data_IF_720144027342
#
_entry.id   IF_720144027342
#
_cell.length_a   1.000
_cell.length_b   1.000
_cell.length_c   1.000
_cell.angle_alpha   90.00
_cell.angle_beta   90.00
_cell.angle_gamma   90.00
#
_symmetry.space_group_name_H-M   'P 1'
#
loop_
_entity.id
_entity.type
_entity.pdbx_description
1 polymer ?
#
# COMPACT_ATOMS: atom_id res chain seq x y z
N UNK A 1 17.65 -15.51 -20.10
CA UNK A 1 17.03 -16.36 -19.21
C UNK A 1 16.77 -16.38 -17.81
N UNK A 2 16.62 -15.16 -17.22
CA UNK A 2 16.65 -14.77 -15.68
C UNK A 2 15.78 -15.67 -15.00
N UNK A 3 16.23 -17.45 -14.45
CA UNK A 3 15.62 -18.05 -13.66
C UNK A 3 15.62 -17.25 -12.15
N UNK A 4 14.27 -16.65 -12.01
CA UNK A 4 13.65 -15.71 -11.06
C UNK A 4 12.66 -16.87 -10.08
N UNK A 5 13.43 -17.29 -9.07
CA UNK A 5 13.34 -18.34 -8.01
C UNK A 5 13.07 -17.30 -7.25
N UNK A 6 11.22 -17.02 -6.82
CA UNK A 6 10.82 -15.70 -5.78
C UNK A 6 10.81 -16.94 -4.69
N UNK A 7 12.18 -16.47 -3.58
CA UNK A 7 12.22 -17.11 -2.54
C UNK A 7 11.40 -16.14 -1.38
N UNK A 8 9.93 -17.37 -0.89
CA UNK A 8 9.52 -17.35 -0.01
C UNK A 8 10.43 -16.80 1.26
N UNK A 9 9.92 -15.60 2.44
CA UNK A 9 10.59 -15.42 3.37
C UNK A 9 11.82 -16.06 3.51
N UNK A 10 12.98 -16.11 3.07
CA UNK A 10 13.96 -16.82 4.08
C UNK A 10 14.27 -16.53 5.40
N UNK A 11 14.49 -17.14 6.38
CA UNK A 11 14.34 -17.15 7.65
C UNK A 11 16.48 -16.48 7.85
N UNK A 12 16.50 -15.61 7.30
CA UNK A 12 18.23 -15.18 6.98
C UNK A 12 18.03 -13.74 6.25
N UNK A 13 19.45 -13.39 6.74
CA UNK A 13 19.79 -12.09 5.92
C UNK A 13 20.04 -12.37 4.69
N UNK A 14 19.31 -11.25 3.53
CA UNK A 14 19.56 -11.67 2.42
C UNK A 14 21.43 -10.92 1.48
N UNK A 15 21.80 -10.41 2.77
CA UNK A 15 23.44 -9.61 2.42
C UNK A 15 24.29 -10.85 2.89
N UNK A 16 24.26 -11.10 4.16
CA UNK A 16 25.40 -12.29 4.97
C UNK A 16 24.43 -13.68 5.00
N UNK A 17 23.48 -14.06 4.54
CA UNK A 17 22.65 -15.36 4.72
C UNK A 17 22.70 -16.08 5.98
N UNK A 18 22.99 -15.39 6.52
CA UNK A 18 22.93 -15.89 8.18
C UNK A 18 21.50 -16.08 8.71
N UNK A 19 20.86 -17.37 8.95
CA UNK A 19 19.83 -17.45 9.10
C UNK A 19 19.11 -16.44 10.80
N UNK A 20 18.28 -16.21 10.67
CA UNK A 20 17.58 -15.15 12.00
C UNK A 20 17.57 -16.48 12.87
N UNK A 21 17.40 -16.12 14.22
CA UNK A 21 16.97 -17.18 15.53
C UNK A 21 16.01 -16.33 15.74
N UNK A 22 15.39 -17.47 16.47
CA UNK A 22 13.80 -16.98 17.46
C UNK A 22 14.07 -15.57 18.15
N UNK A 23 13.19 -14.64 17.98
CA UNK A 23 12.66 -13.41 18.51
C UNK A 23 14.41 -12.50 17.97
N UNK A 24 14.88 -12.97 17.05
CA UNK A 24 15.95 -11.79 16.70
C UNK A 24 15.32 -10.92 15.62
N UNK A 25 15.89 -9.70 16.12
CA UNK A 25 15.32 -8.45 15.28
C UNK A 25 16.33 -8.31 14.47
N UNK A 26 15.78 -8.01 13.27
CA UNK A 26 16.06 -7.42 11.34
C UNK A 26 15.04 -6.51 11.44
N UNK A 27 15.89 -6.48 9.93
CA UNK A 27 15.12 -4.95 9.19
C UNK A 27 14.79 -5.73 7.97
N UNK A 28 13.57 -5.02 7.74
CA UNK A 28 12.88 -5.72 6.17
C UNK A 28 12.84 -4.46 5.05
N UNK A 29 12.98 -4.38 4.19
CA UNK A 29 13.52 -3.21 3.27
C UNK A 29 12.79 -3.60 1.75
N UNK A 30 11.48 -2.70 1.33
CA UNK A 30 11.23 -2.35 -0.01
C UNK A 30 11.43 -1.67 -0.78
N UNK A 31 12.09 -2.27 -2.00
CA UNK A 31 12.96 -1.13 -2.86
C UNK A 31 11.79 -0.95 -4.01
N UNK A 32 11.53 0.06 -4.57
CA UNK A 32 10.22 0.60 -5.84
C UNK A 32 11.07 0.37 -7.00
N UNK A 33 11.32 -0.78 -7.74
CA UNK A 33 12.24 -0.90 -8.88
C UNK A 33 11.56 -0.67 -9.93
N UNK A 34 11.08 0.78 -10.64
CA UNK A 34 9.95 1.16 -11.40
C UNK A 34 8.70 0.55 -10.40
N UNK A 35 8.19 0.09 -11.45
CA UNK A 35 6.52 -0.64 -11.17
C UNK A 35 6.11 -1.96 -10.26
N UNK A 36 7.68 -2.43 -9.97
CA UNK A 36 7.27 -3.56 -9.13
C UNK A 36 7.95 -3.31 -7.56
N UNK A 37 7.38 -3.97 -6.33
CA UNK A 37 8.43 -4.37 -5.42
C UNK A 37 8.89 -5.31 -5.28
N UNK A 38 10.13 -5.15 -4.58
CA UNK A 38 11.56 -6.11 -4.09
C UNK A 38 11.43 -6.18 -2.92
N UNK A 39 11.23 -6.82 -1.67
CA UNK A 39 11.75 -6.89 -0.93
C UNK A 39 13.13 -7.81 -0.31
N UNK A 40 13.99 -7.22 0.19
CA UNK A 40 14.95 -7.92 1.41
C UNK A 40 14.92 -7.84 2.83
N UNK A 41 15.11 -8.81 3.57
CA UNK A 41 15.66 -8.85 5.20
C UNK A 41 17.08 -8.69 5.13
N UNK A 42 17.51 -7.86 6.11
CA UNK A 42 18.58 -7.07 6.51
C UNK A 42 18.88 -7.71 8.34
N UNK A 43 19.73 -8.71 8.49
CA UNK A 43 20.48 -8.20 10.00
C UNK A 43 20.76 -6.71 10.64
N UNK A 44 20.64 -6.53 11.79
CA UNK A 44 21.42 -5.22 12.27
C UNK A 44 22.87 -5.17 11.81
N UNK A 45 24.01 -6.11 11.59
CA UNK A 45 24.85 -5.65 10.99
C UNK A 45 25.46 -5.32 9.79
N UNK A 46 24.02 -6.04 9.05
CA UNK A 46 24.18 -5.79 7.21
C UNK A 46 23.19 -4.44 7.30
N UNK A 47 22.17 -4.21 7.89
CA UNK A 47 21.77 -3.31 8.23
C UNK A 47 22.20 -1.82 7.81
N UNK A 48 22.43 -0.71 6.30
CA UNK A 48 22.93 0.37 6.35
C UNK A 48 21.75 1.18 6.49
N UNK A 49 21.30 2.23 7.03
CA UNK A 49 20.05 3.02 7.39
C UNK A 49 20.76 4.02 5.64
N UNK A 50 19.96 3.86 4.84
CA UNK A 50 19.63 4.54 3.28
C UNK A 50 19.33 5.65 3.24
N UNK A 51 21.15 6.71 2.83
CA UNK A 51 20.59 7.85 2.89
C UNK A 51 19.44 8.72 1.73
N UNK A 52 18.89 7.68 0.79
CA UNK A 52 18.61 8.31 -0.02
C UNK A 52 16.99 8.22 -0.19
N UNK A 53 16.21 9.37 0.51
CA UNK A 53 14.37 9.23 0.69
C UNK A 53 14.07 9.11 -0.63
N UNK A 54 13.39 8.05 -0.91
CA UNK A 54 12.68 7.90 -2.41
C UNK A 54 12.55 6.74 -3.07
N UNK A 55 13.33 5.68 -3.50
CA UNK A 55 13.25 4.11 -3.54
C UNK A 55 13.13 3.09 -2.60
N UNK A 56 13.20 3.35 -1.56
CA UNK A 56 13.49 2.50 -0.25
C UNK A 56 12.16 2.92 0.96
N UNK A 57 11.63 2.14 1.47
CA UNK A 57 11.34 1.39 2.54
C UNK A 57 11.15 0.41 3.36
N UNK A 58 11.55 1.30 4.71
CA UNK A 58 12.30 -0.21 5.74
C UNK A 58 11.15 0.08 6.84
N UNK A 59 11.23 -1.30 7.23
CA UNK A 59 10.52 -1.21 8.85
C UNK A 59 11.05 -2.19 9.92
N UNK A 60 11.44 -2.13 11.67
CA UNK A 60 11.71 -3.35 12.10
C UNK A 60 11.35 -4.26 12.05
N UNK A 61 11.03 -5.55 12.38
CA UNK A 61 10.94 -7.30 12.13
C UNK A 61 11.01 -7.73 13.67
N UNK A 62 10.61 -8.63 14.61
CA UNK A 62 11.32 -9.63 15.16
C UNK A 62 11.03 -10.97 14.75
N UNK A 63 11.86 -11.95 14.54
CA UNK A 63 12.00 -12.94 14.22
C UNK A 63 10.86 -13.77 14.59
N UNK A 64 9.85 -14.66 14.10
CA UNK A 64 9.37 -15.64 14.69
C UNK A 64 8.97 -17.14 14.28
N UNK A 65 9.65 -17.89 14.79
CA UNK A 65 9.44 -19.48 14.31
C UNK A 65 7.95 -20.16 14.03
N UNK A 66 7.39 -19.58 15.59
CA UNK A 66 5.93 -19.57 14.99
C UNK A 66 5.13 -19.28 14.32
N UNK A 67 4.52 -20.29 13.36
CA UNK A 67 3.82 -20.27 11.75
C UNK A 67 2.90 -19.25 12.10
N UNK A 68 2.30 -19.59 13.57
CA UNK A 68 0.30 -18.70 13.95
C UNK A 68 0.77 -17.39 13.80
N UNK A 69 2.07 -17.01 14.04
CA UNK A 69 2.45 -15.47 14.79
C UNK A 69 2.72 -14.72 13.58
N UNK A 70 3.01 -15.61 12.06
CA UNK A 70 3.65 -14.88 11.50
C UNK A 70 2.07 -14.83 10.34
N UNK A 71 1.20 -15.01 10.78
CA UNK A 71 -0.04 -14.20 10.07
C UNK A 71 -0.69 -13.14 10.50
N UNK A 72 -0.23 -12.86 11.65
CA UNK A 72 -0.79 -11.01 11.97
C UNK A 72 -0.02 -10.22 11.06
N UNK A 73 -1.35 -9.27 10.38
CA UNK A 73 -0.61 -8.97 9.33
C UNK A 73 -0.36 -7.18 10.33
N UNK A 74 1.06 -7.19 9.99
CA UNK A 74 1.88 -5.56 10.08
C UNK A 74 0.60 -4.14 9.37
N UNK A 75 -0.22 -4.14 10.20
CA UNK A 75 -1.17 -2.92 9.74
C UNK A 75 -0.35 -1.54 10.23
N UNK A 76 0.63 -1.21 11.05
CA UNK A 76 1.35 -0.19 10.83
C UNK A 76 2.74 -0.05 9.69
N UNK A 77 3.42 -1.72 9.66
CA UNK A 77 3.84 -1.49 8.25
C UNK A 77 3.02 -1.09 6.97
N UNK A 78 2.01 -1.99 7.02
CA UNK A 78 0.94 -0.79 5.38
C UNK A 78 1.01 0.17 5.76
N UNK A 79 0.46 0.74 6.84
CA UNK A 79 0.35 2.27 6.56
C UNK A 79 1.16 3.21 6.23
N UNK A 80 2.56 3.17 7.07
CA UNK A 80 3.60 3.33 6.19
C UNK A 80 4.36 3.40 4.88
N UNK A 81 4.14 2.07 4.44
CA UNK A 81 3.97 1.57 2.94
C UNK A 81 3.07 2.28 1.91
N UNK A 82 1.85 3.15 2.66
CA UNK A 82 0.96 3.59 2.01
C UNK A 82 1.35 4.73 1.53
N UNK A 83 1.70 5.48 2.66
CA UNK A 83 2.64 7.06 2.83
C UNK A 83 3.77 7.40 1.95
N UNK A 84 4.64 6.20 2.05
CA UNK A 84 5.85 6.29 1.11
C UNK A 84 5.93 6.11 -0.70
N UNK A 85 4.10 5.31 -0.22
CA UNK A 85 4.19 5.44 -2.21
C UNK A 85 3.61 7.25 -2.64
N UNK A 86 3.49 7.74 -1.77
CA UNK A 86 3.03 9.41 -2.05
C UNK A 86 4.21 9.81 -2.97
N UNK A 87 3.41 10.66 -4.30
CA UNK A 87 4.01 11.30 -5.29
C UNK A 87 4.71 10.34 -6.16
N UNK A 88 4.46 9.68 -6.54
CA UNK A 88 5.05 7.92 -7.26
C UNK A 88 3.97 8.25 -8.42
N UNK A 89 4.81 8.04 -9.48
CA UNK A 89 4.17 8.24 -10.92
C UNK A 89 3.51 7.09 -11.75
N UNK A 90 4.66 6.07 -11.31
CA UNK A 90 3.81 4.30 -11.98
C UNK A 90 2.61 4.31 -11.80
N UNK A 91 2.23 4.05 -12.48
CA UNK A 91 0.62 3.14 -12.46
C UNK A 91 0.69 2.27 -11.58
N UNK A 92 1.11 1.05 -11.61
CA UNK A 92 0.97 0.46 -10.29
C UNK A 92 0.75 0.77 -9.30
N UNK A 93 2.25 1.21 -9.10
CA UNK A 93 2.24 1.85 -7.67
C UNK A 93 0.92 2.34 -7.17
N UNK A 94 0.54 3.72 -8.19
CA UNK A 94 -0.63 4.25 -7.51
C UNK A 94 -1.98 3.58 -7.43
N UNK A 95 -2.20 2.11 -8.25
CA UNK A 95 -2.93 0.89 -8.01
C UNK A 95 -3.20 0.61 -6.54
N UNK A 96 -1.66 0.60 -6.33
CA UNK A 96 -1.06 -0.26 -5.42
C UNK A 96 -1.75 0.65 -3.79
N UNK A 97 -1.28 1.73 -4.39
CA UNK A 97 -1.59 3.03 -2.70
C UNK A 97 -3.09 2.97 -2.45
N UNK A 98 -4.20 2.96 -4.16
CA UNK A 98 -5.40 2.74 -4.08
C UNK A 98 -5.79 1.73 -3.09
N UNK A 99 -5.24 0.64 -3.92
CA UNK A 99 -5.94 -0.79 -3.29
C UNK A 99 -5.54 -0.65 -1.62
N UNK A 100 -4.28 -0.45 -0.69
CA UNK A 100 -3.91 -0.20 0.30
C UNK A 100 -4.57 1.02 0.98
N UNK A 101 -5.05 1.71 0.52
CA UNK A 101 -6.26 2.92 0.86
C UNK A 101 -7.68 2.37 1.40
N UNK A 102 -8.28 1.35 0.59
CA UNK A 102 -9.11 0.87 0.76
C UNK A 102 -9.40 -0.04 2.20
N UNK A 103 -7.90 -0.74 2.10
CA UNK A 103 -7.74 -1.90 3.45
C UNK A 103 -7.97 -0.56 4.03
N UNK A 104 -6.85 -0.33 4.78
CA UNK A 104 -6.89 0.71 5.78
C UNK A 104 -8.08 1.44 6.17
N UNK A 105 -9.20 2.26 5.11
CA UNK A 105 -10.57 2.47 5.47
C UNK A 105 -11.14 1.31 6.00
N UNK A 106 -11.61 -0.01 5.69
CA UNK A 106 -11.73 -1.11 6.30
C UNK A 106 -11.55 -1.84 7.52
N UNK A 107 -10.12 -1.37 7.90
CA UNK A 107 -9.19 -1.68 9.08
C UNK A 107 -9.77 -0.32 10.04
N UNK A 108 -10.49 0.63 9.85
CA UNK A 108 -10.45 2.24 10.55
C UNK A 108 -9.26 2.96 10.78
N UNK A 109 -7.97 2.59 10.21
CA UNK A 109 -6.82 3.09 10.13
C UNK A 109 -7.22 5.02 9.66
N UNK A 110 -7.85 4.56 8.08
CA UNK A 110 -7.90 5.58 7.48
C UNK A 110 -9.69 6.01 7.91
N UNK A 111 -10.12 7.03 7.70
CA UNK A 111 -11.24 7.94 7.57
C UNK A 111 -11.50 8.30 6.11
N UNK A 112 -12.68 7.97 5.44
CA UNK A 112 -12.97 8.83 4.27
C UNK A 112 -13.64 10.52 4.82
N UNK A 113 -12.55 11.28 4.41
CA UNK A 113 -13.47 12.37 4.27
C UNK A 113 -14.69 13.35 3.14
N UNK A 114 -14.08 12.55 2.19
CA UNK A 114 -14.91 13.27 1.05
C UNK A 114 -14.54 12.32 -0.29
N UNK A 115 -15.20 12.76 -0.72
CA UNK A 115 -14.60 12.13 -2.49
C UNK A 115 -14.72 13.70 -3.92
N UNK A 116 -13.61 13.73 -4.14
CA UNK A 116 -13.26 15.06 -5.41
C UNK A 116 -13.59 13.87 -6.55
N UNK A 117 -14.11 14.71 -7.65
CA UNK A 117 -15.06 13.77 -8.79
C UNK A 117 -14.21 15.31 -9.82
N UNK A 118 -12.96 15.06 -10.72
CA UNK A 118 -12.90 15.71 -11.74
C UNK A 118 -13.17 14.88 -13.10
N UNK A 119 -13.10 15.64 -14.57
CA UNK A 119 -13.32 15.33 -15.75
C UNK A 119 -13.08 14.15 -16.29
N UNK A 120 -13.49 12.69 -15.66
CA UNK A 120 -12.89 11.28 -15.83
C UNK A 120 -11.89 10.65 -14.62
N UNK A 121 -12.03 11.23 -13.42
CA UNK A 121 -10.85 10.68 -12.32
C UNK A 121 -11.80 11.06 -10.83
N UNK A 122 -11.67 10.10 -10.40
CA UNK A 122 -12.62 10.24 -9.40
C UNK A 122 -10.94 10.23 -7.73
N UNK A 123 -11.06 10.87 -6.74
CA UNK A 123 -10.08 11.03 -5.74
C UNK A 123 -10.54 10.65 -4.29
N UNK A 124 -10.22 9.72 -3.66
CA UNK A 124 -10.32 9.92 -2.20
C UNK A 124 -9.84 10.83 -1.33
N UNK A 125 -10.71 11.77 -0.71
CA UNK A 125 -9.66 12.49 0.50
C UNK A 125 -9.91 11.68 1.62
N UNK A 126 -8.36 11.19 2.34
CA UNK A 126 -8.58 10.02 3.18
C UNK A 126 -7.72 11.08 4.72
N UNK A 127 -8.50 11.06 5.92
CA UNK A 127 -7.23 10.81 6.66
C UNK A 127 -7.07 10.05 7.95
N UNK A 128 -6.11 10.12 8.80
CA UNK A 128 -5.81 9.53 10.19
C UNK A 128 -6.84 10.24 11.22
N UNK A 129 -7.33 8.58 12.23
CA UNK A 129 -8.51 9.15 12.89
C UNK A 129 -8.47 10.14 13.62
N UNK A 130 -6.83 10.45 14.20
CA UNK A 130 -6.27 11.41 15.39
C UNK A 130 -5.52 12.78 14.87
N UNK A 131 -5.47 12.25 13.45
CA UNK A 131 -4.49 13.80 12.53
C UNK A 131 -5.64 14.70 12.32
N UNK A 132 -4.94 15.96 11.68
CA UNK A 132 -5.56 16.75 10.09
C UNK A 132 -4.98 16.83 8.89
N UNK A 133 -4.17 15.83 8.86
CA UNK A 133 -3.35 15.99 7.65
C UNK A 133 -4.28 14.92 6.71
N UNK A 134 -4.68 15.45 5.44
CA UNK A 134 -5.26 14.79 4.75
C UNK A 134 -4.34 13.86 3.45
N UNK A 135 -4.62 12.94 3.16
CA UNK A 135 -4.18 12.42 1.56
C UNK A 135 -5.07 12.41 0.68
N UNK A 136 -4.58 12.29 -0.39
CA UNK A 136 -5.44 12.13 -1.71
C UNK A 136 -4.74 10.91 -2.53
N UNK A 137 -6.06 10.28 -3.08
CA UNK A 137 -5.87 9.04 -3.68
C UNK A 137 -6.75 8.56 -4.58
N UNK A 138 -6.15 8.88 -5.65
CA UNK A 138 -6.79 8.56 -7.23
C UNK A 138 -7.70 7.29 -6.95
N UNK A 139 -8.97 6.91 -7.40
CA UNK A 139 -9.44 5.57 -7.90
C UNK A 139 -9.35 5.41 -8.54
N UNK A 140 -8.99 3.96 -8.82
CA UNK A 140 -8.90 2.91 -9.88
C UNK A 140 -9.98 2.17 -10.24
N UNK A 141 -10.15 1.44 -11.53
CA UNK A 141 -11.38 0.34 -11.61
C UNK A 141 -10.36 -0.67 -12.26
N UNK A 142 -10.09 -1.42 -11.09
CA UNK A 142 -9.08 -2.42 -10.89
C UNK A 142 -10.20 -3.98 -11.10
N UNK A 143 -10.03 -4.61 -12.35
CA UNK A 143 -10.82 -5.68 -12.56
C UNK A 143 -10.45 -6.64 -11.46
N UNK A 144 -10.81 -7.95 -11.66
CA UNK A 144 -10.40 -9.50 -10.96
C UNK A 144 -8.81 -9.67 -10.96
N UNK A 145 -8.23 -9.31 -12.55
CA UNK A 145 -6.77 -9.93 -12.74
C UNK A 145 -6.43 -9.09 -12.18
N UNK A 146 -5.90 -7.89 -12.49
CA UNK A 146 -5.66 -6.90 -11.70
C UNK A 146 -5.19 -6.62 -10.18
N UNK A 147 -6.49 -6.76 -9.63
CA UNK A 147 -6.89 -6.80 -8.28
C UNK A 147 -5.66 -7.69 -7.25
N UNK A 148 -6.32 -8.95 -8.11
CA UNK A 148 -5.66 -10.42 -7.98
C UNK A 148 -3.82 -9.97 -7.97
N UNK A 149 -3.57 -9.33 -8.90
CA UNK A 149 -2.16 -9.38 -9.31
C UNK A 149 -1.51 -8.58 -8.14
N UNK A 150 -2.26 -7.44 -7.49
CA UNK A 150 -1.84 -6.21 -6.41
C UNK A 150 -1.71 -7.04 -5.30
N UNK A 151 -2.97 -7.98 -4.92
CA UNK A 151 -3.38 -8.90 -3.65
C UNK A 151 -1.97 -9.57 -3.53
N UNK A 152 -1.27 -10.03 -4.48
CA UNK A 152 -0.56 -11.49 -4.65
C UNK A 152 0.76 -10.94 -4.54
N UNK A 153 1.29 -9.20 -4.76
CA UNK A 153 2.39 -8.91 -4.65
C UNK A 153 2.62 -8.36 -3.17
N UNK A 154 1.12 -7.56 -2.77
CA UNK A 154 1.03 -7.26 -1.34
C UNK A 154 1.70 -8.56 -0.24
N UNK A 155 0.81 -9.57 -0.67
CA UNK A 155 0.73 -11.11 0.24
C UNK A 155 2.89 -10.94 0.08
N UNK A 156 3.13 -11.40 -1.01
CA UNK A 156 5.02 -11.45 -1.27
C UNK A 156 5.55 -10.55 -0.90
N UNK A 157 5.30 -9.54 -0.35
CA UNK A 157 5.90 -8.43 0.57
C UNK A 157 5.64 -8.63 2.06
N UNK A 158 4.18 -8.56 2.39
CA UNK A 158 3.75 -8.76 3.45
C UNK A 158 3.69 -10.21 4.87
N UNK A 159 4.53 -11.30 3.84
CA UNK A 159 4.08 -12.54 4.14
C UNK A 159 2.90 -13.10 4.08
N UNK A 160 2.35 -13.07 3.33
CA UNK A 160 1.24 -13.70 2.24
C UNK A 160 -0.27 -13.89 3.60
N UNK A 161 0.35 -13.93 5.10
CA UNK A 161 -0.73 -14.46 5.55
C UNK A 161 -2.21 -13.92 6.26
N UNK A 162 -2.33 -12.69 6.03
CA UNK A 162 -3.22 -12.11 6.17
C UNK A 162 -3.64 -10.62 5.12
N UNK A 163 -2.68 -10.76 4.48
CA UNK A 163 -3.19 -10.26 2.89
C UNK A 163 -4.30 -10.82 2.04
N UNK A 164 -4.09 -12.00 2.15
CA UNK A 164 -5.20 -13.43 1.91
C UNK A 164 -6.67 -12.73 2.46
N UNK A 165 -6.65 -12.32 4.12
CA UNK A 165 -7.57 -12.28 5.06
C UNK A 165 -8.48 -10.54 3.91
N UNK A 166 -7.60 -9.65 3.54
CA UNK A 166 -7.29 -8.32 3.16
C UNK A 166 -8.43 -8.81 1.63
N UNK A 167 -8.47 -9.95 0.89
CA UNK A 167 -8.92 -10.43 -0.66
C UNK A 167 -10.24 -10.86 -0.72
N UNK A 168 -11.30 -10.94 0.89
CA UNK A 168 -12.39 -10.94 0.77
C UNK A 168 -13.19 -10.06 0.58
N UNK A 169 -12.91 -8.62 -0.17
CA UNK A 169 -13.39 -7.39 -0.19
C UNK A 169 -14.01 -7.27 -1.82
N UNK A 170 -15.32 -7.17 -1.93
CA UNK A 170 -14.96 -6.64 -3.55
C UNK A 170 -14.60 -5.28 -3.66
N UNK A 171 -13.47 -5.09 -5.25
CA UNK A 171 -12.75 -4.05 -5.28
C UNK A 171 -14.01 -2.69 -5.83
N UNK A 172 -14.99 -2.94 -5.89
CA UNK A 172 -16.02 -1.73 -5.93
C UNK A 172 -16.27 -0.68 -5.00
N UNK A 173 -15.85 0.06 -4.96
CA UNK A 173 -16.63 1.07 -4.21
C UNK A 173 -16.88 1.91 -5.66
N UNK A 174 -18.34 2.24 -5.41
CA UNK A 174 -19.15 2.76 -6.21
C UNK A 174 -18.97 3.03 -7.68
N UNK A 175 -20.23 2.43 -8.15
CA UNK A 175 -20.86 2.77 -8.55
C UNK A 175 -22.33 2.53 -8.36
N UNK A 176 -22.63 3.06 -7.36
CA UNK A 176 -24.11 3.73 -6.77
C UNK A 176 -24.15 5.18 -6.22
N UNK A 177 -24.05 6.32 -6.55
CA UNK A 177 -24.71 7.52 -5.74
C UNK A 177 -25.18 8.00 -6.60
N UNK A 178 -26.58 8.02 -6.95
CA UNK A 178 -26.95 9.57 -8.31
C UNK A 178 -26.95 11.04 -7.58
N UNK A 179 -27.20 11.48 -9.13
CA UNK A 179 -26.66 12.93 -8.84
C UNK A 179 -27.48 13.43 -8.25
N UNK A 180 -26.83 14.77 -8.17
CA UNK A 180 -27.30 15.86 -8.04
C UNK A 180 -26.91 16.92 -8.67
N UNK A 181 -27.16 17.67 -9.78
CA UNK A 181 -26.43 18.37 -10.15
C UNK A 181 -26.45 20.15 -9.74
N UNK A 182 -25.52 20.11 -9.60
CA UNK A 182 -25.36 21.69 -8.62
C UNK A 182 -25.55 22.46 -10.18
N UNK A 183 -26.70 23.35 -9.90
CA UNK A 183 -26.93 24.42 -11.12
C UNK A 183 -25.88 25.59 -11.16
N UNK A 184 -25.65 25.47 -12.85
CA UNK A 184 -25.22 26.65 -13.06
C UNK A 184 -26.10 27.82 -12.67
N UNK A 185 -25.56 28.46 -11.99
CA UNK A 185 -25.68 29.99 -11.64
C UNK A 185 -24.81 30.95 -12.83
N UNK A 186 -25.77 31.27 -14.19
CA UNK A 186 -25.66 31.89 -15.13
C UNK A 186 -26.20 33.38 -14.36
N UNK A 187 -25.58 34.35 -14.29
CA UNK A 187 -25.99 35.71 -13.93
C UNK A 187 -25.72 36.00 -14.75
N UNK A 188 -26.05 36.08 -16.25
CA UNK A 188 -25.95 37.65 -17.52
C UNK A 188 -26.96 38.53 -16.71
N UNK A 189 -26.56 39.54 -16.56
CA UNK A 189 -27.08 41.00 -17.23
C UNK A 189 -26.30 42.03 -18.00
N UNK A 190 -27.04 42.19 -18.92
CA UNK A 190 -26.63 43.19 -19.93
C UNK A 190 -27.65 44.77 -20.11
N UNK A 191 -26.47 45.43 -20.21
CA UNK A 191 -27.51 46.51 -20.59
C UNK A 191 -28.34 47.38 -19.88
N UNK A 192 -27.79 48.74 -20.10
CA UNK A 192 -28.00 49.77 -19.50
C UNK A 192 -27.14 51.19 -20.12
#
# INVERSE_FOLDING_TARGET
MSDWRIHRREARCTQCERVFQEGETFFSLIFFEGDRLRREDRCPACFEEPRAVGDLFFWRTRHQADRRARFAVDFEAIEELFLSLEGRREERLRELRYLLSLLLLRKKRLKLVGVRRNEGSETLCLRRPRRTEEFEVQVFELDSERAQALKAELARVFDGAGVEALAAAPVHLASDAGGTPVAEARAGESTG
#
